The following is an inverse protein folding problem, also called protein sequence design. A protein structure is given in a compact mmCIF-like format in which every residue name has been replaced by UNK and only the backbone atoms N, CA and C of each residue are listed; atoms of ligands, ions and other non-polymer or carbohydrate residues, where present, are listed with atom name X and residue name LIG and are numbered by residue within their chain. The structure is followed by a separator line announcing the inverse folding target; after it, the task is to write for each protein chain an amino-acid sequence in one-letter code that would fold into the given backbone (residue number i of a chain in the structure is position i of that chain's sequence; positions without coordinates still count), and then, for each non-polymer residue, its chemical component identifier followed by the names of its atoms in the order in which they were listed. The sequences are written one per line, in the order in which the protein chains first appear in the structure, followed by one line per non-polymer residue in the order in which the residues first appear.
data_IF_582222189292
#
_entry.id   IF_582222189292
#
_cell.length_a   1.000
_cell.length_b   1.000
_cell.length_c   1.000
_cell.angle_alpha   90.00
_cell.angle_beta   90.00
_cell.angle_gamma   90.00
#
_symmetry.space_group_name_H-M   'P 1'
#
loop_
_entity.id
_entity.type
_entity.pdbx_description
1 polymer ?
#
# COMPACT_ATOMS: atom_id res chain seq x y z
N UNK A 1 10.53 8.50 -8.97
CA UNK A 1 9.68 7.74 -9.88
C UNK A 1 8.43 7.94 -8.40
N UNK A 2 7.20 7.89 -8.84
CA UNK A 2 6.51 7.50 -7.32
C UNK A 2 5.48 6.03 -7.63
N UNK A 3 4.86 5.54 -6.82
CA UNK A 3 4.43 4.39 -7.12
C UNK A 3 2.65 4.53 -6.42
N UNK A 4 1.60 4.30 -6.98
CA UNK A 4 0.55 4.66 -6.30
C UNK A 4 -0.63 3.37 -6.45
N UNK A 5 -0.12 2.07 -6.36
CA UNK A 5 -0.59 0.62 -6.13
C UNK A 5 -0.66 -0.01 -5.15
N UNK A 6 -1.13 -1.64 -5.15
CA UNK A 6 -1.28 -2.33 -4.39
C UNK A 6 -2.86 -2.03 -3.22
N UNK A 7 -3.64 -1.70 -3.90
CA UNK A 7 -5.18 -1.23 -3.35
C UNK A 7 -5.78 -2.41 -3.65
N UNK A 8 -6.61 -2.73 -3.08
CA UNK A 8 -7.59 -3.94 -2.86
C UNK A 8 -9.26 -3.68 -2.53
N UNK A 9 -9.73 -4.01 -1.83
CA UNK A 9 -11.72 -3.39 -2.25
C UNK A 9 -11.32 -2.42 -1.73
N UNK A 10 -10.19 -1.74 -0.37
CA UNK A 10 -10.47 -0.43 0.39
C UNK A 10 -10.48 0.51 -1.13
N UNK A 11 -9.92 0.22 -2.54
CA UNK A 11 -9.21 1.22 -2.96
C UNK A 11 -9.71 2.75 -3.71
N UNK A 12 -11.51 2.07 -3.48
CA UNK A 12 -12.29 3.13 -4.00
C UNK A 12 -12.38 4.28 -2.62
N UNK A 13 -12.03 3.83 -1.62
CA UNK A 13 -12.67 4.52 -0.70
C UNK A 13 -11.17 5.41 -0.30
N UNK A 14 -10.32 4.61 -0.26
CA UNK A 14 -8.42 4.94 -0.11
C UNK A 14 -8.20 6.11 -1.11
N UNK A 15 -8.95 5.93 -2.88
CA UNK A 15 -8.03 6.23 -3.96
C UNK A 15 -8.33 7.94 -4.04
N UNK A 16 -9.01 8.66 -3.73
CA UNK A 16 -9.38 9.79 -3.64
C UNK A 16 -8.20 10.33 -2.54
N UNK A 17 -7.74 10.27 -1.41
CA UNK A 17 -7.05 11.02 -0.87
C UNK A 17 -5.14 10.20 -1.18
N UNK A 18 -5.04 8.87 -1.18
CA UNK A 18 -4.02 7.93 -2.10
C UNK A 18 -3.94 9.54 -3.08
N UNK A 19 -4.80 9.93 -4.08
CA UNK A 19 -4.49 10.59 -5.59
C UNK A 19 -3.60 12.07 -4.92
N UNK A 20 -4.56 12.32 -4.35
CA UNK A 20 -4.95 13.93 -3.33
C UNK A 20 -2.61 14.29 -3.00
N UNK A 21 -2.46 12.82 -2.37
CA UNK A 21 -1.07 12.67 -1.53
C UNK A 21 -0.19 13.12 -2.82
N UNK A 22 -0.21 11.89 -3.71
CA UNK A 22 0.75 12.00 -4.82
C UNK A 22 0.48 13.13 -5.47
N UNK A 23 0.02 13.54 -5.98
CA UNK A 23 -0.26 15.05 -6.34
C UNK A 23 0.32 16.23 -5.42
N UNK A 24 -0.01 16.21 -4.25
CA UNK A 24 0.88 17.02 -3.64
C UNK A 24 1.92 16.84 -3.39
N UNK A 25 2.70 15.25 -3.42
CA UNK A 25 4.38 15.24 -3.41
C UNK A 25 4.80 15.38 -4.89
N UNK A 26 4.07 15.57 -5.71
CA UNK A 26 4.83 16.05 -7.20
C UNK A 26 4.50 17.53 -7.24
N UNK A 27 3.85 18.11 -6.63
CA UNK A 27 3.85 19.47 -6.52
C UNK A 27 5.32 20.38 -5.73
N UNK A 28 4.80 20.11 -4.01
CA UNK A 28 5.80 20.68 -3.36
C UNK A 28 7.24 19.20 -3.08
N UNK A 29 7.39 18.48 -3.88
CA UNK A 29 8.66 17.97 -3.37
C UNK A 29 8.89 17.25 -2.18
N UNK A 30 7.56 17.18 -1.05
CA UNK A 30 8.04 16.52 -0.09
C UNK A 30 6.93 16.00 0.17
N UNK A 31 6.16 14.95 1.07
CA UNK A 31 5.52 14.19 1.44
C UNK A 31 3.81 14.77 2.63
N UNK A 32 3.16 15.03 2.16
CA UNK A 32 2.17 16.23 2.92
C UNK A 32 1.46 15.11 4.07
N UNK A 33 1.92 14.23 4.53
CA UNK A 33 1.78 13.35 5.73
C UNK A 33 2.68 12.51 5.73
N UNK A 34 3.17 11.59 7.01
CA UNK A 34 3.64 10.31 7.70
C UNK A 34 2.92 9.31 6.79
N UNK A 35 3.81 8.57 5.88
CA UNK A 35 3.15 7.44 5.01
C UNK A 35 3.85 6.39 5.13
N UNK A 36 4.63 6.12 6.67
CA UNK A 36 5.60 4.90 6.31
C UNK A 36 4.79 3.87 6.66
N UNK A 37 3.54 3.83 6.86
CA UNK A 37 2.15 2.62 6.67
C UNK A 37 1.99 1.85 5.32
N UNK A 38 2.33 3.15 4.55
CA UNK A 38 1.99 2.40 3.16
C UNK A 38 3.39 2.93 1.96
N UNK A 39 4.43 3.23 2.82
CA UNK A 39 5.76 3.10 1.67
C UNK A 39 5.70 1.98 1.49
N UNK A 40 6.39 1.81 0.06
CA UNK A 40 6.80 0.76 -0.27
C UNK A 40 7.87 0.20 0.16
N UNK A 41 8.66 0.95 0.58
CA UNK A 41 10.61 1.04 1.07
C UNK A 41 10.24 -0.07 2.11
N UNK A 42 9.19 -0.36 3.28
CA UNK A 42 8.73 -1.33 4.13
C UNK A 42 9.22 -2.82 4.17
N UNK A 43 9.01 -2.50 2.89
CA UNK A 43 9.36 -4.60 2.26
C UNK A 43 10.61 -4.92 1.52
N UNK A 44 11.14 -5.56 2.63
CA UNK A 44 12.47 -6.60 2.42
C UNK A 44 12.41 -7.39 1.74
N UNK A 45 13.91 -7.61 1.12
CA UNK A 45 14.33 -8.41 -0.26
C UNK A 45 13.60 -10.15 0.35
N UNK A 46 13.13 -10.56 1.47
CA UNK A 46 11.51 -11.72 1.50
C UNK A 46 10.87 -11.47 0.59
N UNK A 47 9.96 -10.41 0.39
CA UNK A 47 9.24 -10.07 0.12
C UNK A 47 9.46 -9.92 -1.68
N UNK A 48 10.70 -10.40 -2.41
CA UNK A 48 10.92 -10.86 -3.57
C UNK A 48 10.40 -12.14 -4.29
N UNK A 49 10.44 -12.89 -3.42
CA UNK A 49 9.47 -14.58 -3.59
C UNK A 49 7.87 -14.01 -3.94
N UNK A 50 7.86 -14.24 -5.42
CA UNK A 50 6.41 -14.09 -6.02
C UNK A 50 5.26 -15.26 -5.33
N UNK A 51 5.73 -16.40 -4.98
CA UNK A 51 4.84 -17.43 -4.54
C UNK A 51 4.55 -17.23 -2.55
N UNK A 52 5.76 -17.00 -2.13
CA UNK A 52 5.43 -16.22 -0.84
C UNK A 52 4.79 -15.37 -0.55
N UNK A 53 4.68 -14.00 -1.53
CA UNK A 53 3.91 -12.60 -1.31
C UNK A 53 2.21 -13.38 -1.49
N UNK A 54 2.27 -14.52 -2.68
CA UNK A 54 0.88 -14.52 -3.04
C UNK A 54 0.25 -15.65 -1.81
N UNK A 55 0.96 -16.25 -0.92
CA UNK A 55 0.40 -17.13 0.12
C UNK A 55 0.07 -15.99 0.97
N UNK A 56 1.13 -14.97 1.43
CA UNK A 56 0.85 -14.26 2.66
C UNK A 56 -0.44 -13.04 2.30
N UNK A 57 -0.42 -12.99 0.92
CA UNK A 57 -1.85 -11.93 0.35
C UNK A 57 -3.06 -12.77 0.67
N UNK A 58 -2.98 -14.13 0.29
CA UNK A 58 -4.40 -14.61 0.47
C UNK A 58 -4.84 -15.13 1.98
N UNK A 59 -3.27 -15.38 2.59
CA UNK A 59 -3.85 -15.43 4.49
C UNK A 59 -4.27 -14.05 4.87
N UNK A 60 -3.81 -12.72 4.47
CA UNK A 60 -4.46 -11.50 5.02
C UNK A 60 -5.64 -10.97 4.60
N UNK A 61 -6.12 -11.90 3.13
CA UNK A 61 -7.09 -11.58 3.18
C UNK A 61 -8.85 -12.80 3.62
N UNK A 62 -7.93 -14.08 3.99
CA UNK A 62 -8.93 -14.72 4.85
C UNK A 62 -9.14 -14.28 5.91
N UNK A 63 -8.19 -13.42 6.43
CA UNK A 63 -8.07 -12.89 7.89
C UNK A 63 -8.95 -11.88 8.20
N UNK A 64 -9.48 -11.06 6.91
CA UNK A 64 -10.09 -10.00 7.18
C UNK A 64 -11.75 -9.67 7.87
N UNK A 65 -11.93 -10.83 7.77
CA UNK A 65 -13.35 -10.49 8.68
C UNK A 65 -13.28 -11.64 10.30
N UNK A 66 -12.00 -12.23 10.28
CA UNK A 66 -11.74 -12.93 11.53
C UNK A 66 -11.76 -12.15 12.51
N UNK A 67 -12.76 -12.52 13.69
CA UNK A 67 -13.02 -12.29 15.08
C UNK A 67 -12.02 -13.35 15.98
N UNK A 68 -11.44 -12.68 16.49
CA UNK A 68 -10.11 -13.19 17.37
C UNK A 68 -10.82 -13.65 18.79
#
# INVERSE_FOLDING_TARGET
MFVGAGFNAFGIASGGGAGWVLAQWVVDGEAPLDLWVVDIRRFSNLHRDRQWVCDRTLEAYGKHYTIG
#
